data_IF_557731177043
#
_entry.id   IF_557731177043
#
_cell.length_a   1.000
_cell.length_b   1.000
_cell.length_c   1.000
_cell.angle_alpha   90.00
_cell.angle_beta   90.00
_cell.angle_gamma   90.00
#
_symmetry.space_group_name_H-M   'P 1'
#
loop_
_entity.id
_entity.type
_entity.pdbx_description
1 polymer ?
#
# COMPACT_ATOMS: atom_id res chain seq x y z
N UNK A 1 22.26 -2.12 -101.87
CA UNK A 1 20.97 -2.21 -102.75
C UNK A 1 20.09 -2.82 -101.73
N UNK A 2 18.86 -2.49 -101.23
CA UNK A 2 17.71 -3.52 -100.81
C UNK A 2 18.27 -3.17 -99.48
N UNK A 3 17.93 -1.87 -98.12
CA UNK A 3 15.94 -1.97 -98.00
C UNK A 3 16.09 -2.38 -96.60
N UNK A 4 15.06 -1.23 -95.87
CA UNK A 4 14.75 -1.77 -94.12
C UNK A 4 14.47 -2.74 -94.00
N UNK A 5 14.35 -3.02 -92.34
CA UNK A 5 13.33 -3.80 -91.49
C UNK A 5 13.20 -2.94 -89.83
N UNK A 6 12.40 -2.06 -90.15
CA UNK A 6 11.70 -1.84 -88.74
C UNK A 6 11.64 -2.49 -87.60
N UNK A 7 12.31 -2.77 -86.71
CA UNK A 7 11.57 -3.32 -85.60
C UNK A 7 10.89 -2.70 -84.76
N UNK A 8 9.75 -3.23 -84.70
CA UNK A 8 8.10 -2.55 -83.67
C UNK A 8 8.48 -2.69 -81.72
N UNK A 9 8.90 -2.11 -81.20
CA UNK A 9 9.18 -1.88 -79.54
C UNK A 9 8.28 -3.39 -79.02
N UNK A 10 8.53 -4.39 -79.14
CA UNK A 10 7.83 -5.21 -77.82
C UNK A 10 7.70 -4.46 -76.40
N UNK A 11 6.23 -4.33 -75.89
CA UNK A 11 5.52 -4.17 -74.77
C UNK A 11 6.00 -4.90 -73.78
N UNK A 12 6.51 -4.19 -72.63
CA UNK A 12 7.06 -5.21 -71.51
C UNK A 12 5.54 -6.55 -70.63
N UNK A 13 6.20 -7.19 -70.03
CA UNK A 13 4.98 -8.49 -69.57
C UNK A 13 4.41 -7.59 -69.05
N UNK A 14 3.16 -7.35 -68.63
CA UNK A 14 2.38 -6.89 -67.75
C UNK A 14 2.57 -7.28 -65.90
N UNK A 15 3.01 -6.64 -65.30
CA UNK A 15 3.05 -7.20 -63.86
C UNK A 15 1.63 -7.70 -63.44
N UNK A 16 1.29 -8.93 -62.99
CA UNK A 16 0.78 -9.28 -61.56
C UNK A 16 0.36 -8.43 -60.82
N UNK A 17 -0.07 -7.67 -60.56
CA UNK A 17 -0.58 -6.98 -59.58
C UNK A 17 -1.02 -7.79 -58.06
N UNK A 18 -0.38 -8.93 -57.59
CA UNK A 18 -0.42 -9.54 -56.52
C UNK A 18 -1.24 -8.32 -55.62
N UNK A 19 -3.07 -8.43 -55.47
CA UNK A 19 -4.01 -7.86 -54.87
C UNK A 19 -3.29 -8.79 -53.40
N UNK A 20 -2.84 -7.91 -52.62
CA UNK A 20 -2.53 -8.08 -51.18
C UNK A 20 -3.95 -7.56 -50.40
N UNK A 21 -4.74 -9.10 -50.16
CA UNK A 21 -6.04 -8.77 -49.40
C UNK A 21 -5.49 -7.79 -47.79
N UNK A 22 -6.46 -7.33 -47.84
CA UNK A 22 -6.58 -6.14 -46.83
C UNK A 22 -6.02 -6.43 -45.45
N UNK A 23 -5.17 -6.26 -45.07
CA UNK A 23 -4.53 -6.56 -43.23
C UNK A 23 -5.93 -6.40 -42.28
N UNK A 24 -6.90 -5.36 -42.50
CA UNK A 24 -7.86 -4.97 -41.86
C UNK A 24 -8.38 -6.30 -41.32
N UNK A 25 -8.97 -7.45 -42.54
CA UNK A 25 -9.48 -8.78 -41.45
C UNK A 25 -8.82 -9.06 -40.88
N UNK A 26 -7.75 -9.49 -40.62
CA UNK A 26 -6.66 -9.94 -39.61
C UNK A 26 -6.86 -9.22 -38.22
N UNK A 27 -7.07 -7.59 -38.11
CA UNK A 27 -6.69 -6.76 -37.16
C UNK A 27 -8.49 -7.17 -36.32
N UNK A 28 -9.19 -7.05 -37.18
CA UNK A 28 -10.87 -7.80 -36.52
C UNK A 28 -11.32 -8.25 -36.02
N UNK A 29 -10.55 -9.39 -36.71
CA UNK A 29 -10.63 -10.93 -35.97
C UNK A 29 -9.46 -11.26 -34.71
N UNK A 30 -8.92 -10.45 -34.64
CA UNK A 30 -8.03 -10.40 -33.52
C UNK A 30 -8.81 -9.72 -32.28
N UNK A 31 -8.87 -8.33 -32.69
CA UNK A 31 -9.91 -7.47 -31.60
C UNK A 31 -10.96 -8.55 -30.81
N UNK A 32 -11.83 -9.04 -32.00
CA UNK A 32 -13.22 -10.09 -31.59
C UNK A 32 -12.43 -11.38 -30.68
N UNK A 33 -11.22 -11.86 -31.01
CA UNK A 33 -10.86 -12.58 -30.31
C UNK A 33 -10.19 -12.38 -28.97
N UNK A 34 -9.70 -11.23 -28.99
CA UNK A 34 -9.23 -10.06 -27.35
C UNK A 34 -10.23 -10.52 -27.03
N UNK A 35 -11.76 -9.65 -27.13
CA UNK A 35 -12.98 -9.57 -26.47
C UNK A 35 -13.51 -10.38 -26.02
N UNK A 36 -13.45 -11.70 -26.50
CA UNK A 36 -14.29 -13.19 -26.04
C UNK A 36 -13.15 -13.28 -25.16
N UNK A 37 -11.82 -13.36 -24.96
CA UNK A 37 -11.06 -13.74 -24.55
C UNK A 37 -10.71 -13.17 -22.91
N UNK A 38 -10.93 -11.80 -23.13
CA UNK A 38 -11.47 -10.62 -21.59
C UNK A 38 -12.64 -10.63 -21.30
N UNK A 39 -13.79 -11.74 -21.61
CA UNK A 39 -14.98 -11.11 -21.27
C UNK A 39 -15.02 -11.94 -19.99
N UNK A 40 -14.70 -13.27 -19.66
CA UNK A 40 -14.31 -14.29 -18.46
C UNK A 40 -13.71 -13.38 -17.57
N UNK A 41 -12.39 -12.30 -17.99
CA UNK A 41 -11.73 -11.66 -16.57
C UNK A 41 -12.64 -10.64 -16.48
N UNK A 42 -13.23 -10.24 -17.30
CA UNK A 42 -14.14 -8.95 -17.16
C UNK A 42 -15.48 -9.00 -16.22
N UNK A 43 -15.90 -10.18 -16.41
CA UNK A 43 -17.14 -10.99 -15.41
C UNK A 43 -16.78 -11.09 -14.47
N UNK A 44 -15.08 -11.61 -14.12
CA UNK A 44 -14.52 -11.48 -13.10
C UNK A 44 -14.57 -10.60 -11.90
N UNK A 45 -13.90 -9.47 -13.00
CA UNK A 45 -13.72 -8.03 -12.25
C UNK A 45 -14.94 -7.48 -12.14
N UNK A 46 -15.57 -7.06 -12.72
CA UNK A 46 -16.76 -5.99 -12.46
C UNK A 46 -18.12 -7.21 -11.78
N UNK A 47 -18.22 -8.31 -11.68
CA UNK A 47 -19.02 -9.43 -10.77
C UNK A 47 -18.47 -9.78 -9.21
N UNK A 48 -16.97 -9.84 -9.01
CA UNK A 48 -16.71 -10.02 -7.62
C UNK A 48 -16.52 -8.84 -7.14
N UNK A 49 -15.80 -7.55 -8.05
CA UNK A 49 -15.35 -6.20 -7.53
C UNK A 49 -16.17 -5.10 -7.45
N UNK A 50 -16.57 -4.91 -8.77
CA UNK A 50 -17.30 -3.65 -8.91
C UNK A 50 -19.35 -3.73 -8.36
N UNK A 51 -19.50 -4.73 -8.70
CA UNK A 51 -20.85 -4.96 -7.94
C UNK A 51 -20.58 -4.85 -6.60
N UNK A 52 -20.26 -5.26 -5.70
CA UNK A 52 -20.06 -5.23 -4.02
C UNK A 52 -19.86 -3.80 -3.62
N UNK A 53 -19.09 -3.24 -4.28
CA UNK A 53 -18.82 -1.53 -4.02
C UNK A 53 -19.81 -0.85 -4.57
N UNK A 54 -20.33 -1.26 -5.79
CA UNK A 54 -22.06 -0.50 -6.13
C UNK A 54 -22.53 -0.49 -5.22
N UNK A 55 -22.84 -1.82 -4.57
CA UNK A 55 -24.27 -2.24 -3.57
C UNK A 55 -23.90 -1.67 -2.46
N UNK A 56 -22.62 -1.67 -1.98
CA UNK A 56 -21.97 -0.83 -0.71
C UNK A 56 -22.30 0.40 -0.32
N UNK A 57 -21.96 1.37 -1.85
CA UNK A 57 -22.40 2.90 -2.15
C UNK A 57 -23.63 2.83 -2.20
N UNK A 58 -25.03 2.06 -2.37
CA UNK A 58 -26.09 2.25 -2.21
C UNK A 58 -26.95 1.91 -0.72
N UNK A 59 -26.27 1.22 -0.40
CA UNK A 59 -26.65 0.69 1.09
C UNK A 59 -26.29 1.92 2.08
N UNK A 60 -25.24 2.69 1.56
CA UNK A 60 -25.10 3.98 2.49
C UNK A 60 -26.12 4.84 2.63
N UNK A 61 -27.03 4.95 1.81
CA UNK A 61 -27.81 5.90 1.52
C UNK A 61 -29.28 5.08 2.18
N UNK A 62 -29.47 3.79 2.65
CA UNK A 62 -30.80 2.97 3.09
C UNK A 62 -30.43 2.61 4.79
N UNK A 63 -31.18 2.74 5.55
CA UNK A 63 -31.41 2.57 6.73
C UNK A 63 -31.90 1.06 6.79
N UNK A 64 -29.82 0.34 6.77
CA UNK A 64 -30.06 -1.59 6.69
C UNK A 64 -29.40 -1.74 7.84
N UNK A 65 -30.32 -1.82 9.25
CA UNK A 65 -30.09 -2.43 10.60
C UNK A 65 -29.94 -3.60 10.88
N UNK A 66 -30.07 -4.53 9.77
CA UNK A 66 -29.60 -6.06 9.76
C UNK A 66 -29.43 -6.74 8.48
N UNK A 67 -28.64 -7.58 8.49
CA UNK A 67 -29.33 -8.65 7.47
C UNK A 67 -30.67 -9.05 7.20
N UNK A 68 -31.72 -8.97 8.02
CA UNK A 68 -32.51 -9.79 7.75
C UNK A 68 -33.72 -8.27 7.88
N UNK A 69 -33.16 -7.68 8.08
CA UNK A 69 -34.36 -5.99 7.83
C UNK A 69 -34.75 -6.25 6.34
N UNK A 70 -36.48 -6.06 6.89
CA UNK A 70 -37.26 -6.30 5.62
C UNK A 70 -37.74 -4.83 5.10
N UNK A 71 -37.78 -3.87 6.06
CA UNK A 71 -37.59 -2.35 5.74
C UNK A 71 -36.39 -1.81 5.69
N UNK A 72 -36.24 -1.14 4.50
CA UNK A 72 -35.00 -0.39 4.51
C UNK A 72 -35.03 0.99 4.06
N UNK A 73 -35.36 2.15 4.73
CA UNK A 73 -36.11 2.65 3.55
C UNK A 73 -34.74 4.09 2.98
N UNK A 74 -35.00 4.66 2.25
CA UNK A 74 -34.26 5.39 1.47
C UNK A 74 -34.01 6.83 2.86
N UNK A 75 -32.75 7.36 3.19
CA UNK A 75 -32.64 8.01 4.13
C UNK A 75 -31.54 9.01 3.81
N UNK A 76 -30.99 9.23 2.25
CA UNK A 76 -30.50 9.72 1.45
C UNK A 76 -28.69 9.89 2.26
N UNK A 77 -28.59 11.07 3.17
CA UNK A 77 -27.30 10.93 3.25
C UNK A 77 -27.08 11.27 4.75
N UNK A 78 -28.26 10.62 5.71
CA UNK A 78 -28.77 11.14 6.89
C UNK A 78 -27.51 9.74 8.05
N UNK A 79 -27.02 8.92 7.41
CA UNK A 79 -25.58 8.01 7.56
C UNK A 79 -24.50 8.54 7.34
N UNK A 80 -24.53 9.73 6.58
CA UNK A 80 -23.09 10.25 6.31
C UNK A 80 -23.09 11.28 7.66
N UNK A 81 -23.95 11.96 7.74
CA UNK A 81 -24.38 13.57 8.93
C UNK A 81 -24.33 12.29 10.44
N UNK A 82 -24.39 11.22 10.67
CA UNK A 82 -24.52 10.73 12.02
C UNK A 82 -22.93 10.16 12.21
N UNK A 83 -22.37 9.82 11.01
CA UNK A 83 -20.49 9.04 11.09
C UNK A 83 -20.21 10.65 11.38
N UNK A 84 -20.17 11.62 10.50
CA UNK A 84 -19.31 12.79 10.74
C UNK A 84 -20.06 13.29 12.02
N UNK A 85 -21.23 13.45 12.52
CA UNK A 85 -21.23 13.99 13.74
C UNK A 85 -21.13 13.05 15.13
N UNK A 86 -20.72 12.09 14.66
CA UNK A 86 -20.20 11.00 16.21
C UNK A 86 -19.24 10.77 16.30
N UNK A 87 -18.84 11.25 18.06
CA UNK A 87 -17.49 11.58 17.93
C UNK A 87 -16.40 10.29 18.11
N UNK A 88 -16.80 9.12 18.37
CA UNK A 88 -16.23 7.65 18.25
C UNK A 88 -15.99 7.85 16.95
N UNK A 89 -16.46 8.50 15.69
CA UNK A 89 -15.47 8.34 14.28
C UNK A 89 -14.36 9.37 14.74
N UNK A 90 -14.39 10.71 14.90
CA UNK A 90 -13.22 11.24 15.11
C UNK A 90 -12.06 11.00 16.32
N UNK A 91 -12.55 10.69 17.37
CA UNK A 91 -11.57 9.54 17.80
C UNK A 91 -10.70 8.83 16.98
N UNK A 92 -11.47 7.42 16.32
CA UNK A 92 -11.10 6.51 15.60
C UNK A 92 -10.19 7.05 14.90
N UNK A 93 -10.57 8.09 13.56
CA UNK A 93 -9.77 8.87 13.24
C UNK A 93 -8.49 9.50 13.72
N UNK A 94 -8.65 9.90 14.84
CA UNK A 94 -7.10 10.75 15.24
C UNK A 94 -6.30 9.53 15.96
N UNK A 95 -7.05 8.20 16.15
CA UNK A 95 -5.74 6.94 16.30
C UNK A 95 -5.46 6.47 15.33
N UNK A 96 -5.99 6.63 13.81
CA UNK A 96 -5.72 6.03 12.74
C UNK A 96 -4.24 7.07 12.34
N UNK A 97 -4.67 8.23 12.41
CA UNK A 97 -3.58 9.69 11.88
C UNK A 97 -2.58 9.07 12.84
N UNK A 98 -3.27 8.86 13.97
CA UNK A 98 -1.30 8.76 15.34
C UNK A 98 -0.68 7.53 14.63
N UNK A 99 -1.57 5.98 14.70
CA UNK A 99 -1.18 5.25 14.38
C UNK A 99 -0.27 5.19 12.78
N UNK A 100 -0.78 5.80 11.64
CA UNK A 100 -0.14 5.96 10.24
C UNK A 100 1.15 6.90 10.04
N UNK A 101 1.05 8.21 10.80
CA UNK A 101 1.77 8.86 11.31
C UNK A 101 3.33 8.27 11.60
N UNK A 102 3.05 7.55 13.34
CA UNK A 102 4.15 7.37 14.02
C UNK A 102 4.76 5.66 13.52
N UNK A 103 4.08 5.10 12.86
CA UNK A 103 4.56 3.30 12.40
C UNK A 103 5.15 4.48 11.23
N UNK A 104 5.09 4.44 9.89
CA UNK A 104 5.04 5.04 8.74
C UNK A 104 6.34 6.12 8.86
N UNK A 105 6.67 6.90 9.89
CA UNK A 105 7.58 7.77 10.29
C UNK A 105 9.12 6.70 10.82
N UNK A 106 8.98 5.68 11.81
CA UNK A 106 9.71 4.97 12.12
C UNK A 106 10.09 3.63 11.19
N UNK A 107 9.39 3.50 10.28
CA UNK A 107 9.82 2.45 9.06
C UNK A 107 10.45 3.14 8.16
N UNK A 108 10.07 4.42 7.97
CA UNK A 108 10.89 5.10 6.75
C UNK A 108 12.16 5.46 7.51
N UNK A 109 12.41 5.57 8.79
CA UNK A 109 13.81 5.86 9.33
C UNK A 109 14.66 4.80 9.83
N UNK A 110 14.19 3.50 10.26
CA UNK A 110 14.65 1.80 9.97
C UNK A 110 14.88 1.39 8.73
N UNK A 111 13.86 1.50 7.71
CA UNK A 111 14.61 1.18 6.60
C UNK A 111 15.26 1.58 5.47
N UNK A 112 15.62 2.84 5.89
CA UNK A 112 16.76 3.60 5.31
C UNK A 112 17.83 3.25 6.54
N UNK A 113 17.85 3.18 7.02
CA UNK A 113 19.44 2.29 7.94
C UNK A 113 19.56 1.03 7.69
N UNK A 114 18.76 0.23 7.73
CA UNK A 114 18.43 -1.05 7.17
C UNK A 114 18.92 -1.07 5.28
N UNK A 115 18.10 -0.16 4.59
CA UNK A 115 18.85 -0.18 3.15
C UNK A 115 20.22 0.45 2.95
N UNK A 116 20.46 1.01 3.98
CA UNK A 116 22.01 1.52 3.69
C UNK A 116 22.85 0.21 3.80
N UNK A 117 22.53 -0.26 5.38
CA UNK A 117 23.31 -1.69 5.68
C UNK A 117 23.26 -3.29 4.63
N UNK A 118 22.51 -2.93 3.92
CA UNK A 118 22.50 -3.73 2.60
C UNK A 118 22.88 -3.36 1.78
N UNK A 119 23.32 -2.11 1.40
CA UNK A 119 23.66 -1.06 0.07
C UNK A 119 25.13 -1.63 0.57
N UNK A 120 25.89 -2.19 1.56
CA UNK A 120 26.92 -2.61 2.19
C UNK A 120 27.79 -3.46 1.14
N UNK A 121 29.03 -3.45 0.74
CA UNK A 121 29.88 -4.65 0.53
C UNK A 121 29.63 -5.79 0.80
N UNK A 122 28.99 -6.82 1.61
CA UNK A 122 28.80 -7.50 2.53
C UNK A 122 29.17 -8.87 1.85
N UNK A 123 30.34 -9.29 2.12
CA UNK A 123 30.34 -11.10 1.62
C UNK A 123 29.29 -12.32 1.54
N UNK A 124 28.27 -12.22 2.33
CA UNK A 124 27.15 -12.98 2.22
C UNK A 124 25.92 -12.42 2.50
N UNK A 125 26.21 -11.08 1.24
CA UNK A 125 24.48 -9.91 1.10
C UNK A 125 23.38 -10.85 0.70
N UNK A 126 23.51 -11.85 -0.08
CA UNK A 126 22.08 -12.69 0.24
C UNK A 126 21.19 -13.07 1.09
N UNK A 127 22.13 -13.30 2.10
CA UNK A 127 21.52 -14.11 3.33
C UNK A 127 20.93 -13.12 4.06
N UNK A 128 22.12 -11.89 4.62
CA UNK A 128 21.09 -10.77 5.17
C UNK A 128 20.09 -10.53 4.28
N UNK A 129 19.63 -9.84 3.38
CA UNK A 129 18.67 -9.84 2.60
C UNK A 129 17.36 -11.06 2.47
N UNK A 130 17.95 -11.92 2.37
CA UNK A 130 16.81 -12.88 2.76
C UNK A 130 16.48 -13.09 4.18
N UNK A 131 17.28 -13.17 5.36
CA UNK A 131 16.92 -13.03 6.95
C UNK A 131 15.98 -11.51 6.72
N UNK A 132 16.43 -10.62 6.35
CA UNK A 132 15.75 -9.21 6.67
C UNK A 132 14.38 -9.51 6.55
N UNK A 133 13.59 -9.84 4.99
CA UNK A 133 12.81 -9.97 4.46
C UNK A 133 11.12 -10.86 5.19
N UNK A 134 11.75 -11.85 5.93
CA UNK A 134 11.09 -13.13 6.92
C UNK A 134 10.18 -12.40 7.40
N UNK A 135 9.95 -11.06 7.80
CA UNK A 135 8.70 -10.10 8.64
C UNK A 135 8.14 -10.28 8.14
N UNK A 136 8.06 -9.67 6.98
CA UNK A 136 7.11 -9.20 5.52
C UNK A 136 6.42 -10.33 5.09
N UNK A 137 6.94 -11.50 4.91
CA UNK A 137 6.71 -12.84 4.51
C UNK A 137 5.89 -13.53 5.31
N UNK A 138 5.70 -13.64 6.57
CA UNK A 138 4.77 -13.80 6.99
C UNK A 138 3.57 -13.43 7.34
N UNK A 139 2.42 -14.13 7.63
CA UNK A 139 1.14 -13.35 7.55
C UNK A 139 0.55 -12.61 8.67
N UNK A 140 -0.12 -11.19 8.22
CA UNK A 140 0.13 -10.49 9.02
C UNK A 140 -0.65 -10.71 10.50
N UNK A 141 -2.14 -11.86 10.31
CA UNK A 141 -2.30 -12.62 11.44
C UNK A 141 -1.87 -12.96 12.21
N UNK A 142 -0.51 -13.95 11.27
CA UNK A 142 0.11 -14.66 12.84
C UNK A 142 1.25 -13.98 12.94
N UNK A 143 2.24 -12.90 12.52
CA UNK A 143 3.09 -11.80 12.68
C UNK A 143 1.57 -11.01 14.91
N UNK A 144 0.78 -11.00 14.41
CA UNK A 144 -0.04 -10.17 15.41
C UNK A 144 0.00 -11.33 16.48
N UNK A 145 -0.47 -12.61 16.19
CA UNK A 145 -0.98 -13.83 17.37
C UNK A 145 0.47 -13.38 17.79
N UNK A 146 1.97 -13.97 17.03
CA UNK A 146 3.15 -14.15 17.28
C UNK A 146 3.21 -12.74 18.58
N UNK A 147 3.18 -11.53 18.08
CA UNK A 147 3.86 -10.48 19.14
C UNK A 147 2.13 -10.01 19.82
N UNK A 148 1.26 -10.57 20.09
CA UNK A 148 0.63 -10.88 21.13
C UNK A 148 0.85 -11.41 22.35
N UNK A 149 1.38 -12.77 22.26
CA UNK A 149 2.29 -13.82 22.56
C UNK A 149 3.58 -13.16 23.73
N UNK A 150 4.17 -12.41 22.62
CA UNK A 150 5.55 -11.49 22.98
C UNK A 150 5.24 -10.74 24.25
N UNK A 151 3.84 -10.36 24.15
CA UNK A 151 3.76 -9.08 25.06
C UNK A 151 2.31 -9.73 26.24
N UNK A 152 2.51 -11.10 26.43
CA UNK A 152 1.84 -11.55 27.07
C UNK A 152 1.81 -10.88 28.55
N UNK A 153 0.98 -10.81 29.70
CA UNK A 153 1.21 -9.94 30.80
C UNK A 153 1.57 -11.27 32.03
N UNK A 154 1.53 -12.85 31.27
CA UNK A 154 1.83 -13.58 32.29
C UNK A 154 3.35 -14.76 32.13
N UNK A 155 3.23 -14.72 30.69
CA UNK A 155 4.42 -15.26 30.15
C UNK A 155 5.04 -14.83 28.90
N UNK A 156 4.88 -13.89 28.87
CA UNK A 156 5.60 -12.97 27.47
C UNK A 156 6.98 -13.11 27.66
N UNK A 157 7.58 -13.49 26.88
CA UNK A 157 9.13 -13.50 26.26
C UNK A 157 9.79 -12.13 26.67
N UNK A 158 8.98 -11.05 26.20
CA UNK A 158 9.43 -9.67 26.45
C UNK A 158 9.13 -9.14 27.74
N UNK A 159 8.52 -9.68 28.63
CA UNK A 159 8.67 -9.45 30.07
C UNK A 159 9.52 -10.26 30.75
N UNK A 160 9.47 -11.16 30.73
CA UNK A 160 11.19 -12.89 31.13
C UNK A 160 12.26 -11.90 31.01
N UNK A 161 12.64 -11.09 30.02
CA UNK A 161 13.76 -10.67 29.21
C UNK A 161 14.47 -9.17 30.53
N UNK A 162 12.64 -8.54 30.60
CA UNK A 162 13.46 -7.30 30.98
C UNK A 162 13.30 -7.66 32.38
N UNK A 163 13.07 -8.59 33.13
CA UNK A 163 13.03 -8.51 34.58
C UNK A 163 14.02 -9.67 34.53
N UNK A 164 14.81 -10.23 34.01
CA UNK A 164 16.04 -11.26 34.00
C UNK A 164 17.08 -9.82 34.05
N UNK A 165 16.74 -8.74 33.31
CA UNK A 165 17.92 -7.73 33.14
C UNK A 165 17.66 -6.56 34.51
N UNK A 166 16.73 -6.80 35.00
CA UNK A 166 16.37 -5.92 36.18
C UNK A 166 15.68 -4.58 35.82
N UNK A 167 15.28 -4.60 34.20
CA UNK A 167 14.54 -3.20 33.90
C UNK A 167 13.06 -3.34 34.51
N UNK A 168 12.52 -3.94 34.74
CA UNK A 168 11.35 -4.09 35.57
C UNK A 168 11.19 -4.97 36.68
N UNK A 169 10.01 -4.11 37.40
CA UNK A 169 10.79 -5.32 39.03
C UNK A 169 9.66 -6.23 38.98
N UNK A 170 8.38 -5.82 38.05
CA UNK A 170 7.01 -6.60 37.66
C UNK A 170 6.64 -7.18 36.41
N UNK A 171 5.73 -8.35 35.93
CA UNK A 171 5.60 -8.51 34.19
C UNK A 171 4.41 -7.12 33.86
N UNK A 172 4.72 -6.60 32.98
CA UNK A 172 3.52 -5.59 32.46
C UNK A 172 2.89 -6.31 31.64
N UNK A 173 1.56 -5.44 32.01
CA UNK A 173 0.18 -5.93 31.29
C UNK A 173 0.29 -5.00 29.95
N UNK A 174 1.06 -4.83 29.02
CA UNK A 174 1.65 -4.31 27.80
C UNK A 174 0.32 -3.44 26.70
N UNK A 175 -0.78 -4.66 26.95
CA UNK A 175 -2.05 -4.22 25.90
C UNK A 175 -3.13 -3.86 26.74
N UNK A 176 -2.28 -3.90 27.88
CA UNK A 176 -3.62 -3.61 29.60
C UNK A 176 -3.94 -2.06 29.44
N UNK A 177 -3.39 -1.38 28.96
CA UNK A 177 -4.12 0.19 28.72
C UNK A 177 -3.84 1.17 27.57
N UNK A 178 -4.82 1.85 27.21
CA UNK A 178 -4.91 2.59 25.81
C UNK A 178 -3.96 2.46 25.10
N UNK A 179 -3.29 3.19 25.93
CA UNK A 179 -2.07 4.46 25.38
C UNK A 179 -0.95 3.60 25.25
N UNK A 180 -0.97 2.36 25.83
CA UNK A 180 0.43 1.95 25.96
C UNK A 180 0.14 0.27 24.64
N UNK A 181 -1.06 0.41 24.62
CA UNK A 181 -1.63 -0.67 23.44
C UNK A 181 -1.45 -0.54 22.42
N UNK A 182 -1.71 0.65 22.20
CA UNK A 182 -1.60 1.64 20.52
C UNK A 182 -0.49 1.64 20.28
N UNK A 183 0.69 1.63 21.14
CA UNK A 183 2.64 1.92 20.62
C UNK A 183 2.78 -0.01 20.71
N UNK A 184 2.37 -0.53 21.61
CA UNK A 184 2.82 -1.88 21.47
C UNK A 184 2.35 -2.66 20.21
N UNK A 185 0.83 -2.21 19.46
CA UNK A 185 0.61 -2.66 18.40
C UNK A 185 1.38 -1.74 16.89
N UNK A 186 1.97 -0.89 17.19
CA UNK A 186 3.03 0.27 16.20
C UNK A 186 4.02 -0.73 16.22
N UNK A 187 4.32 -0.89 17.16
CA UNK A 187 5.88 -1.98 17.07
C UNK A 187 6.03 -2.83 16.04
N UNK A 188 4.72 -3.80 16.14
CA UNK A 188 4.79 -5.09 15.67
C UNK A 188 4.34 -5.15 14.01
N UNK A 189 3.77 -4.21 13.97
CA UNK A 189 3.77 -3.08 12.38
C UNK A 189 5.02 -2.70 11.92
N UNK A 190 5.57 -1.97 12.66
CA UNK A 190 7.12 -1.61 12.61
C UNK A 190 7.51 -2.29 11.96
N UNK A 191 7.95 -3.98 13.01
CA UNK A 191 8.75 -4.52 12.77
C UNK A 191 8.24 -5.67 11.49
N UNK A 192 7.26 -5.91 11.24
CA UNK A 192 6.71 -6.47 10.07
C UNK A 192 7.03 -5.48 8.61
N UNK A 193 6.38 -4.48 8.69
CA UNK A 193 6.40 -3.50 7.45
C UNK A 193 7.67 -2.87 7.21
N UNK A 194 9.08 -2.75 8.00
CA UNK A 194 10.30 -2.17 8.12
C UNK A 194 11.27 -2.69 6.54
N UNK A 195 11.11 -4.29 6.49
CA UNK A 195 11.64 -4.48 5.87
C UNK A 195 11.02 -4.14 4.44
N UNK A 196 9.86 -4.02 3.84
CA UNK A 196 9.50 -3.60 2.85
C UNK A 196 9.97 -2.25 2.44
N UNK A 197 9.69 -1.57 3.32
CA UNK A 197 10.44 -0.44 3.05
C UNK A 197 11.98 -0.05 2.72
N UNK A 198 12.86 -0.80 3.35
CA UNK A 198 14.21 -0.87 3.33
C UNK A 198 14.42 -1.36 2.01
N UNK A 199 14.00 -2.41 1.30
CA UNK A 199 13.73 -2.83 -0.12
C UNK A 199 13.74 -2.08 -0.84
N UNK A 200 12.36 -1.08 -0.66
CA UNK A 200 11.93 0.08 -1.58
C UNK A 200 13.41 1.06 -1.95
N UNK A 201 13.85 1.25 -0.37
CA UNK A 201 14.85 2.02 -0.09
C UNK A 201 16.45 1.79 -1.32
N UNK A 202 16.74 0.45 -0.49
CA UNK A 202 17.40 0.10 -1.22
C UNK A 202 17.63 -0.27 -2.82
N UNK A 203 16.69 -0.53 -3.73
CA UNK A 203 16.21 -0.03 -4.81
C UNK A 203 16.87 1.52 -5.50
N UNK A 204 16.40 2.27 -4.93
CA UNK A 204 16.59 3.35 -4.62
C UNK A 204 18.35 3.96 -4.55
N UNK A 205 18.77 3.40 -3.76
CA UNK A 205 20.26 3.80 -3.11
C UNK A 205 21.07 3.00 -4.24
N UNK A 206 20.45 1.65 -4.97
CA UNK A 206 21.76 0.90 -5.60
C UNK A 206 21.56 1.47 -7.57
N UNK A 207 20.32 2.61 -7.29
CA UNK A 207 20.57 3.05 -8.76
C UNK A 207 21.41 4.59 -8.81
N UNK A 208 21.83 4.53 -7.71
CA UNK A 208 22.79 6.17 -7.44
C UNK A 208 24.31 5.33 -8.45
N UNK A 209 24.59 6.46 -9.04
CA UNK A 209 26.25 6.16 -9.68
C UNK A 209 27.08 6.31 -9.62
N UNK A 210 27.92 5.41 -9.49
CA UNK A 210 29.22 5.04 -8.24
C UNK A 210 29.97 6.83 -8.46
N UNK A 211 29.62 7.32 -9.56
CA UNK A 211 30.62 7.86 -10.09
C UNK A 211 30.36 9.56 -9.21
N UNK A 212 29.24 9.87 -8.35
CA UNK A 212 29.01 10.87 -7.63
C UNK A 212 29.57 10.47 -6.21
N UNK A 213 29.56 9.40 -5.96
CA UNK A 213 30.47 9.22 -4.62
C UNK A 213 31.89 9.09 -4.70
N UNK A 214 32.40 9.15 -5.75
CA UNK A 214 33.74 9.39 -5.78
C UNK A 214 34.75 11.01 -6.04
N UNK A 215 33.66 11.30 -6.81
CA UNK A 215 34.01 12.77 -7.26
C UNK A 215 33.76 13.58 -5.47
N UNK A 216 32.80 13.15 -4.55
CA UNK A 216 32.63 13.53 -3.75
C UNK A 216 33.63 13.36 -2.92
N UNK A 217 33.91 12.26 -2.52
CA UNK A 217 35.55 11.77 -1.81
C UNK A 217 36.76 12.94 -2.56
N UNK A 218 36.97 12.91 -3.48
CA UNK A 218 37.79 14.02 -4.38
C UNK A 218 37.46 15.14 -3.66
N UNK A 219 36.29 15.79 -3.73
CA UNK A 219 36.20 17.02 -2.97
C UNK A 219 36.12 16.72 -1.38
N UNK A 220 36.46 15.79 -0.85
CA UNK A 220 36.60 15.41 0.75
C UNK A 220 35.14 16.28 1.53
N UNK A 221 34.22 15.40 0.40
CA UNK A 221 33.00 15.75 1.69
C UNK A 221 33.07 14.98 2.71
N UNK A 222 32.28 15.28 3.86
CA UNK A 222 31.75 14.51 4.99
C UNK A 222 30.35 13.88 4.22
N UNK A 223 30.58 12.55 5.21
CA UNK A 223 29.27 11.38 5.13
C UNK A 223 28.09 12.53 4.89
N UNK A 224 27.64 13.29 5.99
CA UNK A 224 26.52 13.89 6.18
C UNK A 224 26.52 14.97 4.91
N UNK A 225 27.10 15.36 4.78
CA UNK A 225 27.19 16.22 3.12
C UNK A 225 26.89 15.53 2.12
N UNK A 226 27.63 14.39 1.60
CA UNK A 226 27.67 13.25 0.75
C UNK A 226 25.83 12.87 0.81
N UNK A 227 25.16 12.28 1.85
CA UNK A 227 24.10 12.55 2.47
C UNK A 227 22.88 13.33 2.36
N UNK A 228 22.71 14.53 2.92
CA UNK A 228 22.21 15.49 2.10
C UNK A 228 21.92 15.91 0.57
N UNK A 229 23.37 15.70 0.10
CA UNK A 229 22.81 16.71 -1.30
C UNK A 229 23.04 15.70 -2.69
N UNK A 230 23.76 14.66 -1.84
CA UNK A 230 23.43 13.56 -3.12
C UNK A 230 22.93 12.50 -2.72
N UNK A 231 22.43 11.40 -1.89
CA UNK A 231 21.65 10.69 -1.48
C UNK A 231 20.66 10.82 -1.16
N UNK A 232 20.04 11.61 0.02
CA UNK A 232 18.89 11.89 0.19
C UNK A 232 17.68 12.78 -0.96
N UNK A 233 18.56 13.38 -1.97
CA UNK A 233 17.86 13.88 -3.55
C UNK A 233 17.90 12.78 -4.07
N UNK A 234 18.69 12.05 -4.60
CA UNK A 234 18.23 10.57 -5.26
C UNK A 234 17.46 10.02 -4.86
N UNK A 235 17.41 9.74 -4.07
CA UNK A 235 16.58 8.92 -3.23
C UNK A 235 15.09 9.50 -2.84
N UNK A 236 14.64 10.37 -2.50
CA UNK A 236 13.36 10.87 -2.93
C UNK A 236 12.09 10.76 -3.66
N UNK A 237 12.25 10.09 -4.59
CA UNK A 237 11.47 9.19 -5.69
C UNK A 237 10.98 7.74 -5.04
N UNK A 238 12.23 7.49 -4.38
CA UNK A 238 11.78 5.95 -4.05
C UNK A 238 10.80 6.11 -2.46
N UNK A 239 11.45 7.12 -1.88
CA UNK A 239 11.09 7.35 -0.75
C UNK A 239 9.36 7.91 -0.67
N UNK A 240 9.03 8.66 -1.75
CA UNK A 240 7.88 9.24 -1.85
C UNK A 240 7.08 7.99 -2.33
N UNK A 241 7.42 7.01 -3.17
CA UNK A 241 6.67 5.96 -3.67
C UNK A 241 6.15 5.36 -2.05
N UNK A 242 7.45 5.04 -1.40
CA UNK A 242 6.97 3.64 -0.66
C UNK A 242 6.31 4.63 0.39
N UNK A 243 6.22 5.82 0.53
CA UNK A 243 5.49 6.78 1.91
C UNK A 243 3.95 6.89 1.57
N UNK A 244 3.34 6.88 0.26
CA UNK A 244 2.55 7.16 -0.40
C UNK A 244 2.14 5.02 -0.25
N UNK A 245 2.55 4.23 -0.43
CA UNK A 245 2.07 3.05 -0.33
C UNK A 245 1.96 2.49 0.74
N UNK A 246 2.89 3.04 2.09
CA UNK A 246 2.84 2.66 3.55
C UNK A 246 1.49 3.51 4.52
N UNK A 247 1.77 5.22 4.00
CA UNK A 247 0.48 5.49 4.60
C UNK A 247 -0.65 5.04 4.00
N UNK A 248 -0.73 4.31 3.09
CA UNK A 248 -2.32 3.96 2.44
C UNK A 248 -2.67 2.80 3.21
N UNK A 249 -1.81 1.86 3.31
CA UNK A 249 -1.98 1.01 4.62
C UNK A 249 -1.68 0.86 5.85
N UNK A 250 -1.32 1.55 6.08
CA UNK A 250 -1.31 2.08 7.76
C UNK A 250 -2.41 2.71 8.13
N UNK A 251 -2.94 3.57 6.86
CA UNK A 251 -4.35 4.26 6.98
C UNK A 251 -5.58 3.40 7.30
N UNK A 252 -5.33 2.08 6.70
CA UNK A 252 -6.20 1.21 6.44
C UNK A 252 -6.18 -0.15 7.54
N UNK A 253 -5.16 0.27 8.43
CA UNK A 253 -5.14 -0.74 9.40
C UNK A 253 -6.17 -1.84 9.95
N UNK A 254 -5.75 -3.35 9.76
CA UNK A 254 -6.83 -3.73 10.56
C UNK A 254 -6.93 -5.07 10.97
N UNK A 255 -5.82 -6.05 9.99
CA UNK A 255 -5.71 -7.59 11.07
C UNK A 255 -4.84 -7.12 12.43
N UNK A 256 -4.04 -6.64 12.27
CA UNK A 256 -3.02 -6.63 13.56
C UNK A 256 -3.82 -5.47 14.80
N UNK A 257 -4.45 -5.01 14.65
CA UNK A 257 -5.83 -4.73 15.51
C UNK A 257 -6.44 -5.57 15.84
N UNK A 258 -7.28 -5.86 15.19
CA UNK A 258 -8.04 -7.21 15.39
C UNK A 258 -7.65 -8.30 15.83
N UNK A 259 -6.19 -8.45 15.83
CA UNK A 259 -5.77 -9.75 16.29
C UNK A 259 -5.08 -9.80 17.95
N UNK A 260 -4.43 -8.26 17.95
CA UNK A 260 -3.80 -8.40 19.24
C UNK A 260 -4.88 -7.52 20.71
N UNK A 261 -5.64 -6.38 20.04
CA UNK A 261 -6.55 -6.00 20.82
C UNK A 261 -7.82 -5.93 20.79
N UNK A 262 -8.21 -6.30 19.56
CA UNK A 262 -9.66 -6.14 19.18
C UNK A 262 -10.16 -4.40 19.73
N UNK A 263 -9.46 -3.57 19.02
CA UNK A 263 -9.94 -2.39 19.36
C UNK A 263 -9.66 -1.57 21.25
N UNK A 264 -9.31 -2.76 21.69
CA UNK A 264 -9.52 -2.46 23.01
C UNK A 264 -7.70 -1.69 23.53
N UNK A 265 -7.87 -1.36 24.80
CA UNK A 265 -8.78 -1.50 25.98
C UNK A 265 -9.67 -0.31 26.07
N UNK A 266 -10.67 -0.08 26.11
CA UNK A 266 -11.53 0.97 26.46
C UNK A 266 -11.74 1.41 24.87
N UNK A 267 -11.50 1.17 23.69
CA UNK A 267 -11.46 1.47 22.41
C UNK A 267 -10.19 2.08 22.17
N UNK A 268 -9.02 2.25 23.32
CA UNK A 268 -7.76 2.92 22.85
C UNK A 268 -6.96 2.30 21.60
N UNK A 269 -7.73 1.40 20.96
CA UNK A 269 -6.91 1.05 19.60
C UNK A 269 -7.86 0.83 18.09
N UNK A 270 -8.74 1.24 18.58
CA UNK A 270 -10.18 1.21 17.90
C UNK A 270 -9.71 2.30 16.57
N UNK A 271 -8.97 1.73 15.28
CA UNK A 271 -8.42 2.32 14.19
C UNK A 271 -10.05 2.54 13.68
N UNK A 272 -10.03 3.23 12.46
CA UNK A 272 -11.38 3.65 11.78
C UNK A 272 -11.77 2.69 10.92
N UNK A 273 -10.82 1.70 10.15
CA UNK A 273 -10.75 0.53 9.52
C UNK A 273 -11.77 -0.25 10.83
N UNK A 274 -11.34 -0.90 11.63
CA UNK A 274 -12.55 -1.66 12.63
C UNK A 274 -13.23 -0.87 13.27
N UNK A 275 -13.48 0.13 13.59
CA UNK A 275 -14.83 0.79 13.69
C UNK A 275 -15.81 0.69 12.56
N UNK A 276 -15.11 0.57 11.58
CA UNK A 276 -16.42 0.02 10.30
C UNK A 276 -16.66 -1.25 10.34
N UNK A 277 -15.89 -1.98 10.61
CA UNK A 277 -15.91 -3.24 10.96
C UNK A 277 -17.18 -3.88 12.23
N UNK A 278 -16.68 -3.45 12.87
CA UNK A 278 -18.00 -3.50 13.83
C UNK A 278 -19.19 -3.12 13.85
N UNK A 279 -18.87 -1.54 13.63
CA UNK A 279 -20.21 -1.20 12.90
C UNK A 279 -21.02 -1.92 11.76
N UNK A 280 -20.62 -1.83 10.84
CA UNK A 280 -21.34 -3.15 10.56
C UNK A 280 -21.17 -4.67 10.39
N UNK A 281 -20.60 -4.95 11.23
CA UNK A 281 -20.68 -6.45 11.31
C UNK A 281 -21.24 -6.95 12.93
N UNK A 282 -20.57 -5.99 14.00
CA UNK A 282 -20.36 -6.09 15.22
C UNK A 282 -22.32 -6.07 15.53
N UNK A 283 -22.12 -4.47 15.48
CA UNK A 283 -23.45 -4.11 15.49
C UNK A 283 -24.04 -4.06 14.60
N UNK A 284 -24.06 -4.86 13.55
CA UNK A 284 -25.28 -5.04 12.10
C UNK A 284 -25.62 -4.00 11.59
N UNK A 285 -25.44 -2.77 11.93
CA UNK A 285 -25.35 -1.50 11.11
C UNK A 285 -24.66 -1.54 9.81
N UNK A 286 -25.44 -2.08 8.62
CA UNK A 286 -24.59 -1.88 7.84
C UNK A 286 -24.84 -0.71 6.64
N UNK A 287 -26.04 -0.11 6.81
CA UNK A 287 -26.05 1.43 6.55
C UNK A 287 -25.33 2.11 6.76
N UNK A 288 -25.16 2.31 8.25
CA UNK A 288 -23.82 3.14 8.58
C UNK A 288 -22.94 2.64 8.40
N UNK A 289 -22.10 1.43 8.43
CA UNK A 289 -21.25 0.77 8.22
C UNK A 289 -20.03 1.17 6.53
N UNK A 290 -21.63 1.03 5.70
CA UNK A 290 -21.11 1.43 4.60
C UNK A 290 -20.76 2.75 4.13
N UNK A 291 -21.43 3.61 4.84
CA UNK A 291 -21.10 5.11 4.79
C UNK A 291 -20.45 5.34 5.25
N UNK A 292 -19.99 4.95 6.68
CA UNK A 292 -18.31 4.93 6.94
C UNK A 292 -17.31 4.29 6.08
N UNK A 293 -17.33 3.27 5.75
CA UNK A 293 -16.06 2.74 5.02
C UNK A 293 -15.79 4.05 3.65
N UNK A 294 -17.17 4.71 2.88
CA UNK A 294 -16.68 5.23 1.60
C UNK A 294 -16.45 6.48 2.37
N UNK A 295 -16.71 6.83 3.64
CA UNK A 295 -15.91 8.63 4.18
C UNK A 295 -14.57 7.57 4.05
N UNK A 296 -14.03 6.29 4.71
CA UNK A 296 -12.96 6.17 4.43
C UNK A 296 -12.22 6.11 3.57
N UNK A 297 -13.10 5.86 1.96
CA UNK A 297 -12.25 5.67 1.03
C UNK A 297 -11.77 7.16 0.07
N UNK A 298 -13.20 7.78 0.54
CA UNK A 298 -12.68 9.42 -0.06
C UNK A 298 -11.37 9.90 0.88
N UNK A 299 -11.53 9.91 1.93
CA UNK A 299 -10.20 10.31 2.44
C UNK A 299 -9.04 10.12 2.38
N UNK A 300 -9.16 8.71 2.01
CA UNK A 300 -7.64 7.93 0.94
C UNK A 300 -7.08 8.25 -0.43
N UNK A 301 -8.46 8.75 -0.87
CA UNK A 301 -8.48 9.09 -2.44
C UNK A 301 -7.57 10.76 -2.00
N UNK A 302 -8.45 11.24 -0.89
CA UNK A 302 -7.72 12.66 -1.07
C UNK A 302 -6.20 12.65 -0.34
N UNK A 303 -6.20 12.05 0.47
CA UNK A 303 -4.54 11.51 0.69
C UNK A 303 -3.86 11.60 -0.58
N UNK A 304 -4.13 10.37 -0.98
CA UNK A 304 -3.32 9.63 -2.31
C UNK A 304 -3.07 10.97 -3.50
N UNK A 305 -4.44 11.84 -3.83
CA UNK A 305 -3.99 12.76 -4.87
C UNK A 305 -3.18 13.97 -4.12
N UNK A 306 -2.96 14.33 -2.76
CA UNK A 306 -2.27 15.49 -2.27
C UNK A 306 -0.88 15.22 -2.50
N UNK A 307 -0.76 13.56 -2.38
CA UNK A 307 0.60 13.20 -2.23
C UNK A 307 1.29 13.19 -3.71
N UNK A 308 0.21 12.72 -4.58
CA UNK A 308 0.93 12.66 -5.98
C UNK A 308 0.92 14.10 -6.38
N UNK A 309 0.10 14.72 -5.84
CA UNK A 309 0.88 16.69 -6.16
C UNK A 309 1.53 16.90 -5.88
N UNK A 310 2.10 16.45 -4.83
CA UNK A 310 3.44 16.70 -4.18
C UNK A 310 4.64 16.19 -4.49
N UNK A 311 4.26 15.13 -5.20
CA UNK A 311 5.51 14.30 -5.77
C UNK A 311 5.72 15.16 -7.28
N UNK A 312 4.51 14.99 -7.68
CA UNK A 312 4.90 15.86 -9.14
C UNK A 312 5.32 17.10 -9.36
N UNK A 313 5.15 17.67 -8.16
CA UNK A 313 6.26 19.20 -7.80
C UNK A 313 7.18 19.06 -7.66
N UNK A 314 7.94 18.13 -7.17
CA UNK A 314 9.12 17.67 -6.98
C UNK A 314 10.18 17.38 -7.77
N UNK A 315 9.24 16.76 -8.58
CA UNK A 315 10.16 15.49 -10.05
C UNK A 315 10.39 16.53 -10.85
N UNK A 316 9.31 17.85 -10.84
CA UNK A 316 9.38 19.05 -12.03
C UNK A 316 10.56 19.83 -11.89
N UNK A 317 11.05 20.03 -10.38
CA UNK A 317 11.91 21.02 -10.12
C UNK A 317 13.45 20.52 -10.25
N UNK A 318 13.74 19.29 -9.78
CA UNK A 318 14.58 18.59 -10.28
C UNK A 318 15.56 18.03 -11.44
N UNK A 319 14.78 18.46 -12.37
CA UNK A 319 14.78 18.57 -13.79
C UNK A 319 14.63 19.94 -14.17
#
# INVERSE_FOLDING_TARGET
MSVANAKTPQSPPAASLRRVRPARSKRENQARLAFWLLIPAGVAVFGVIVYPILRTLLISFFEVTSALATDTPFVGFNNYLAVLSNSTFWASMGRTLYFTLISTSLELCLGLILAGLLNAKLRARWLFRAIVVIPWAIPTIVSAAMWKGVFNAQYGPLNALLSQLGIIDQYQAWLGDPTTALNMVILADVWKSTPLVAFFLLAGLTAIPNELYEAAKLDRASWPRIFRSIVLPMLIPSISIVLVLRTVEAFKVFDIIYVMTRGGPVNGTQTIAYYAYTTAFSDQNFGVGSALSYVIVIVILALSAIYLRLLRRSEMSLL
#
